data_IF_133896242078
#
_entry.id   IF_133896242078
#
_cell.length_a   1.000
_cell.length_b   1.000
_cell.length_c   1.000
_cell.angle_alpha   90.00
_cell.angle_beta   90.00
_cell.angle_gamma   90.00
#
_symmetry.space_group_name_H-M   'P 1'
#
loop_
_entity.id
_entity.type
_entity.pdbx_description
1 polymer ?
#
# COMPACT_ATOMS: atom_id res chain seq x y z
N UNK A 1 12.68 24.40 25.83
CA UNK A 1 11.51 23.42 25.13
C UNK A 1 10.80 22.85 26.09
N UNK A 2 9.34 23.99 26.94
CA UNK A 2 8.74 24.02 27.93
C UNK A 2 8.06 21.96 27.58
N UNK A 3 8.15 21.63 28.23
CA UNK A 3 7.32 20.23 27.89
C UNK A 3 6.06 19.94 28.37
N UNK A 4 6.08 20.50 29.87
CA UNK A 4 4.49 20.66 30.26
C UNK A 4 3.51 21.66 29.70
N UNK A 5 4.14 22.93 28.62
CA UNK A 5 3.16 23.08 27.96
C UNK A 5 2.87 22.68 26.65
N UNK A 6 3.79 22.30 25.94
CA UNK A 6 3.52 21.29 24.64
C UNK A 6 2.08 20.03 25.48
N UNK A 7 2.54 19.65 26.31
CA UNK A 7 1.46 18.14 26.91
C UNK A 7 0.10 19.26 27.52
N UNK A 8 -0.06 20.30 27.91
CA UNK A 8 -1.62 20.87 28.13
C UNK A 8 -1.56 21.26 26.65
N UNK A 9 -1.23 21.78 25.91
CA UNK A 9 -1.39 21.78 24.54
C UNK A 9 -1.77 20.76 23.46
N UNK A 10 -1.34 19.72 23.64
CA UNK A 10 -1.81 17.98 22.98
C UNK A 10 -3.26 18.15 23.58
N UNK A 11 -3.29 18.26 24.95
CA UNK A 11 -4.68 17.82 25.56
C UNK A 11 -5.72 18.59 24.75
N UNK A 12 -5.72 19.93 24.86
CA UNK A 12 -6.43 21.07 24.30
C UNK A 12 -6.91 20.60 22.98
N UNK A 13 -5.57 20.51 21.75
CA UNK A 13 -5.87 20.16 20.82
C UNK A 13 -6.59 19.17 20.68
N UNK A 14 -6.22 18.20 21.49
CA UNK A 14 -7.22 16.74 20.87
C UNK A 14 -8.19 17.19 21.45
N UNK A 15 -8.95 17.83 22.69
CA UNK A 15 -10.12 18.02 22.56
C UNK A 15 -11.11 18.84 22.06
N UNK A 16 -10.15 19.66 21.50
CA UNK A 16 -10.88 20.56 20.41
C UNK A 16 -11.06 19.96 18.33
N UNK A 17 -10.26 19.30 18.39
CA UNK A 17 -10.02 18.89 16.71
C UNK A 17 -9.78 17.35 16.79
N UNK A 18 -10.68 16.31 17.50
CA UNK A 18 -10.38 14.93 17.53
C UNK A 18 -10.97 14.31 16.47
N UNK A 19 -12.73 15.10 16.32
CA UNK A 19 -13.19 15.01 14.85
C UNK A 19 -12.77 14.85 13.85
N UNK A 20 -11.55 15.95 13.90
CA UNK A 20 -10.84 16.57 12.59
C UNK A 20 -10.20 15.48 12.48
N UNK A 21 -9.30 14.99 13.00
CA UNK A 21 -8.17 13.58 13.38
C UNK A 21 -8.82 12.13 12.96
N UNK A 22 -9.66 12.12 13.67
CA UNK A 22 -10.51 10.56 13.82
C UNK A 22 -11.43 10.50 12.82
N UNK A 23 -12.37 11.21 12.72
CA UNK A 23 -13.44 11.04 12.03
C UNK A 23 -13.00 11.56 10.32
N UNK A 24 -12.78 12.64 10.00
CA UNK A 24 -12.40 13.31 8.50
C UNK A 24 -11.10 12.68 8.11
N UNK A 25 -9.89 13.01 9.29
CA UNK A 25 -8.45 12.35 8.39
C UNK A 25 -8.22 10.85 8.10
N UNK A 26 -8.66 10.33 9.59
CA UNK A 26 -8.90 8.99 9.38
C UNK A 26 -9.75 8.20 8.55
N UNK A 27 -10.68 8.28 8.23
CA UNK A 27 -11.58 8.03 7.04
C UNK A 27 -10.71 8.41 5.67
N UNK A 28 -10.56 9.39 5.56
CA UNK A 28 -9.96 9.50 4.36
C UNK A 28 -8.33 8.90 3.81
N UNK A 29 -7.69 8.54 4.87
CA UNK A 29 -6.86 8.26 5.15
C UNK A 29 -6.48 6.22 4.50
N UNK A 30 -7.55 5.57 5.31
CA UNK A 30 -8.15 4.27 5.14
C UNK A 30 -9.05 3.91 4.06
N UNK A 31 -9.75 4.67 3.87
CA UNK A 31 -10.47 4.95 2.04
C UNK A 31 -9.34 4.87 1.64
N UNK A 32 -8.54 5.90 1.12
CA UNK A 32 -7.33 6.15 0.22
C UNK A 32 -6.76 4.74 0.26
N UNK A 33 -5.91 4.20 1.10
CA UNK A 33 -5.15 2.80 1.32
C UNK A 33 -6.44 1.63 1.24
N UNK A 34 -7.35 1.45 1.16
CA UNK A 34 -8.42 0.59 1.29
C UNK A 34 -8.56 0.45 -0.53
N UNK A 35 -9.22 1.52 -1.24
CA UNK A 35 -9.28 1.62 -2.75
C UNK A 35 -7.61 1.45 -3.57
N UNK A 36 -6.59 1.69 -3.12
CA UNK A 36 -5.21 2.08 -3.30
C UNK A 36 -5.41 0.60 -3.76
N UNK A 37 -4.93 -0.72 -2.42
CA UNK A 37 -4.18 -1.89 -2.02
C UNK A 37 -5.50 -2.87 -2.58
N UNK A 38 -7.16 -2.61 -2.85
CA UNK A 38 -7.76 -3.43 -3.66
C UNK A 38 -7.69 -3.50 -5.33
N UNK A 39 -7.24 -2.18 -5.78
CA UNK A 39 -7.60 -2.03 -7.00
C UNK A 39 -5.33 -2.22 -7.54
N UNK A 40 -4.77 -1.80 -6.96
CA UNK A 40 -3.13 -2.54 -6.66
C UNK A 40 -3.38 -3.81 -6.48
N UNK A 41 -3.53 -4.64 -6.09
CA UNK A 41 -4.21 -6.04 -5.71
C UNK A 41 -4.91 -6.63 -7.03
N UNK A 42 -5.21 -6.37 -7.93
CA UNK A 42 -5.48 -6.85 -9.35
C UNK A 42 -5.01 -6.05 -10.21
N UNK A 43 -4.39 -5.39 -10.30
CA UNK A 43 -3.46 -4.59 -11.29
C UNK A 43 -2.13 -5.43 -10.83
N UNK A 44 -1.82 -5.49 -10.04
CA UNK A 44 -0.29 -5.91 -9.59
C UNK A 44 -0.36 -7.68 -10.19
N UNK A 45 -1.75 -8.53 -9.74
CA UNK A 45 -1.95 -9.60 -10.12
C UNK A 45 -1.76 -9.78 -11.62
N UNK A 46 -2.54 -9.13 -12.57
CA UNK A 46 -2.25 -9.07 -13.98
C UNK A 46 -0.84 -8.43 -14.42
N UNK A 47 0.09 -7.71 -13.76
CA UNK A 47 1.49 -7.24 -14.28
C UNK A 47 2.17 -8.57 -13.53
N UNK A 48 2.16 -9.52 -12.35
CA UNK A 48 2.89 -10.36 -12.32
C UNK A 48 2.51 -11.61 -13.23
N UNK A 49 1.38 -11.87 -14.12
CA UNK A 49 1.41 -12.80 -15.00
C UNK A 49 1.68 -12.33 -16.23
N UNK A 50 1.77 -11.29 -16.79
CA UNK A 50 2.54 -10.54 -17.48
C UNK A 50 4.28 -10.91 -17.50
N UNK A 51 4.94 -10.51 -16.25
CA UNK A 51 6.24 -10.36 -16.47
C UNK A 51 6.58 -12.42 -16.16
N UNK A 52 5.45 -13.29 -15.95
CA UNK A 52 5.83 -14.41 -16.13
C UNK A 52 5.60 -15.49 -17.18
N UNK A 53 4.90 -14.52 -18.34
CA UNK A 53 4.74 -14.76 -19.53
C UNK A 53 5.85 -15.25 -20.56
N UNK A 54 5.50 -16.28 -21.29
CA UNK A 54 6.67 -17.03 -21.83
C UNK A 54 6.46 -16.04 -23.39
N UNK A 55 5.44 -15.01 -23.65
CA UNK A 55 5.71 -14.07 -24.80
C UNK A 55 6.50 -12.77 -23.56
N UNK A 56 7.51 -12.73 -24.57
CA UNK A 56 8.75 -11.72 -24.40
C UNK A 56 7.94 -10.18 -24.63
N UNK A 57 7.41 -10.08 -25.11
CA UNK A 57 6.88 -8.68 -25.24
C UNK A 57 6.11 -8.43 -23.94
N UNK A 58 5.09 -8.76 -23.63
CA UNK A 58 4.83 -8.67 -22.49
C UNK A 58 5.63 -8.73 -21.11
N UNK A 59 6.35 -9.54 -21.06
CA UNK A 59 7.07 -9.56 -19.94
C UNK A 59 8.32 -8.43 -19.86
N UNK A 60 8.47 -7.72 -21.41
CA UNK A 60 9.50 -6.63 -21.37
C UNK A 60 9.02 -5.75 -21.00
N UNK A 61 7.80 -4.93 -21.36
CA UNK A 61 6.50 -4.42 -20.84
C UNK A 61 6.51 -4.11 -19.43
N UNK A 62 6.05 -5.42 -18.48
CA UNK A 62 5.73 -5.55 -17.56
C UNK A 62 7.05 -5.00 -16.23
N UNK A 63 8.14 -5.79 -17.26
CA UNK A 63 9.44 -5.39 -16.07
C UNK A 63 9.15 -4.03 -16.24
N UNK A 64 9.63 -3.48 -17.56
CA UNK A 64 10.06 -2.20 -17.54
C UNK A 64 9.20 -1.42 -16.74
N UNK A 65 8.04 -1.12 -16.02
CA UNK A 65 6.58 -1.03 -15.87
C UNK A 65 6.86 -0.64 -14.57
N UNK A 66 7.61 -1.91 -13.63
CA UNK A 66 7.68 -1.96 -12.69
C UNK A 66 8.97 -1.25 -11.91
N UNK A 67 10.24 -1.48 -12.93
CA UNK A 67 11.44 -1.07 -12.72
C UNK A 67 11.36 0.58 -12.42
N UNK A 68 10.62 1.29 -14.05
CA UNK A 68 10.13 2.42 -13.46
C UNK A 68 9.44 3.42 -12.84
N UNK A 69 8.47 2.40 -11.68
CA UNK A 69 7.97 3.16 -10.97
C UNK A 69 8.29 2.58 -9.63
N UNK A 70 9.23 1.78 -9.47
CA UNK A 70 9.74 1.19 -8.38
C UNK A 70 11.06 2.11 -8.07
N UNK A 71 11.45 2.58 -9.19
CA UNK A 71 12.85 3.19 -9.32
C UNK A 71 12.64 4.86 -9.47
N UNK A 72 11.49 5.09 -8.91
CA UNK A 72 10.78 6.41 -8.58
C UNK A 72 10.64 7.24 -7.63
N UNK A 73 10.67 7.78 -6.73
CA UNK A 73 10.15 8.48 -5.76
C UNK A 73 8.59 8.94 -5.70
N UNK A 74 8.09 8.26 -4.97
CA UNK A 74 6.51 8.07 -4.49
C UNK A 74 5.87 9.20 -4.38
N UNK A 75 6.37 10.51 -4.16
CA UNK A 75 5.91 11.62 -4.27
C UNK A 75 5.85 12.69 -5.74
N UNK A 76 7.24 12.17 -6.33
CA UNK A 76 7.03 12.94 -8.04
C UNK A 76 6.38 12.21 -9.00
N UNK A 77 5.59 11.12 -8.54
CA UNK A 77 4.45 10.21 -9.13
C UNK A 77 3.38 10.74 -8.91
N UNK A 78 2.98 11.32 -7.40
CA UNK A 78 1.53 12.10 -7.21
C UNK A 78 1.79 13.17 -7.75
N UNK A 79 2.92 14.31 -7.91
CA UNK A 79 2.71 15.15 -8.89
C UNK A 79 2.20 15.06 -10.18
N UNK A 80 3.25 13.95 -11.13
CA UNK A 80 2.79 13.84 -12.17
C UNK A 80 1.15 13.44 -12.18
N UNK A 81 1.22 12.40 -12.16
CA UNK A 81 -0.39 12.27 -11.87
C UNK A 81 -1.36 13.17 -11.71
N UNK A 82 -1.00 13.96 -10.76
CA UNK A 82 -1.99 14.85 -9.92
C UNK A 82 -2.34 16.04 -11.11
N UNK A 83 -0.89 16.59 -11.79
CA UNK A 83 -1.17 17.67 -12.66
C UNK A 83 -1.12 17.10 -13.88
N UNK A 84 -0.63 16.09 -14.76
CA UNK A 84 -0.73 15.35 -15.85
C UNK A 84 -1.80 14.71 -16.54
N UNK A 85 -2.56 13.82 -15.64
CA UNK A 85 -3.36 13.31 -15.51
C UNK A 85 -4.73 13.68 -16.24
N UNK A 86 -5.31 14.88 -15.07
CA UNK A 86 -6.39 15.42 -15.50
C UNK A 86 -6.80 16.22 -17.42
N UNK A 87 -4.78 16.31 -17.50
CA UNK A 87 -5.08 17.19 -19.28
C UNK A 87 -5.03 16.10 -19.86
N UNK A 88 -4.68 14.96 -20.19
CA UNK A 88 -4.99 13.74 -20.92
C UNK A 88 -6.33 13.30 -20.51
N UNK A 89 -6.72 12.82 -19.57
CA UNK A 89 -8.60 12.48 -19.60
C UNK A 89 -9.14 13.77 -18.83
N UNK A 90 -10.00 14.05 -19.52
CA UNK A 90 -10.77 15.82 -18.91
C UNK A 90 -11.41 15.42 -17.96
N UNK A 91 -12.19 14.21 -18.26
CA UNK A 91 -13.07 13.61 -16.88
C UNK A 91 -12.67 14.03 -15.68
N UNK A 92 -11.12 13.70 -15.36
CA UNK A 92 -10.85 13.74 -13.89
C UNK A 92 -10.42 15.07 -13.53
N UNK A 93 -10.84 16.10 -14.38
CA UNK A 93 -10.93 17.63 -14.24
C UNK A 93 -10.93 17.88 -12.52
N UNK A 94 -11.10 18.42 -12.20
CA UNK A 94 -11.24 18.32 -10.08
C UNK A 94 -11.85 17.78 -9.65
N UNK A 95 -11.36 16.06 -9.98
CA UNK A 95 -11.34 14.69 -8.78
C UNK A 95 -9.88 14.64 -8.55
N UNK A 96 -9.17 15.79 -7.61
CA UNK A 96 -7.80 14.96 -7.09
C UNK A 96 -8.06 14.00 -6.38
N UNK A 97 -8.87 13.75 -5.71
CA UNK A 97 -9.12 12.37 -4.96
C UNK A 97 -8.70 11.36 -5.69
N UNK A 98 -9.11 10.95 -7.08
CA UNK A 98 -9.16 10.34 -8.14
C UNK A 98 -7.89 10.09 -8.29
N UNK A 99 -7.52 11.24 -8.90
CA UNK A 99 -5.87 11.69 -9.06
C UNK A 99 -4.46 10.78 -8.35
N UNK A 100 -4.95 11.32 -7.10
CA UNK A 100 -4.33 10.71 -5.91
C UNK A 100 -4.11 8.91 -6.02
N UNK A 101 -5.54 9.00 -5.51
CA UNK A 101 -5.41 7.37 -5.48
C UNK A 101 -5.43 6.54 -6.73
N UNK A 102 -5.16 6.94 -8.21
CA UNK A 102 -4.66 6.54 -9.36
C UNK A 102 -3.29 6.45 -9.57
N UNK A 103 -2.56 7.19 -8.77
CA UNK A 103 -1.30 7.35 -8.79
C UNK A 103 -0.53 6.32 -7.76
N UNK A 104 -1.32 5.97 -6.52
CA UNK A 104 -1.14 5.33 -5.22
C UNK A 104 -1.59 3.99 -5.94
N UNK A 105 -2.22 3.62 -6.55
CA UNK A 105 -2.66 2.34 -7.34
C UNK A 105 -1.90 2.38 -8.13
N UNK A 106 -1.09 2.67 -9.18
CA UNK A 106 -0.31 2.09 -9.84
C UNK A 106 0.84 1.96 -9.36
N UNK A 107 1.49 2.60 -8.21
CA UNK A 107 2.61 2.98 -7.72
C UNK A 107 2.55 0.86 -6.83
N UNK A 108 1.36 1.01 -6.29
CA UNK A 108 0.98 -0.51 -5.20
C UNK A 108 0.87 -1.90 -6.34
N UNK A 109 0.56 -1.68 -7.09
CA UNK A 109 0.68 -2.61 -8.35
C UNK A 109 1.79 -2.96 -8.66
N UNK A 110 2.56 -1.87 -8.99
CA UNK A 110 4.36 -2.48 -9.41
C UNK A 110 4.86 -3.39 -7.75
N UNK A 111 4.31 -2.88 -6.44
CA UNK A 111 4.86 -3.63 -5.71
C UNK A 111 4.44 -4.93 -5.25
N UNK A 112 3.33 -5.15 -5.16
CA UNK A 112 2.28 -6.29 -5.53
C UNK A 112 2.69 -7.33 -6.29
N UNK A 113 2.85 -7.02 -7.66
CA UNK A 113 3.34 -7.41 -8.93
C UNK A 113 4.60 -8.29 -8.92
N UNK A 114 5.27 -7.98 -8.01
CA UNK A 114 7.32 -7.95 -7.61
C UNK A 114 6.70 -8.97 -5.92
N UNK A 115 5.67 -8.69 -5.17
CA UNK A 115 5.27 -9.48 -4.25
C UNK A 115 5.18 -10.78 -4.35
N UNK A 116 4.09 -10.78 -5.39
CA UNK A 116 3.45 -12.62 -5.86
C UNK A 116 5.10 -12.80 -6.53
N UNK A 117 5.43 -12.49 -8.07
CA UNK A 117 6.39 -12.84 -8.48
C UNK A 117 7.26 -13.77 -8.06
N UNK A 118 8.08 -12.96 -6.15
CA UNK A 118 9.34 -13.05 -5.63
C UNK A 118 8.39 -14.22 -4.58
N UNK A 119 7.38 -14.19 -4.69
CA UNK A 119 6.49 -15.29 -3.32
C UNK A 119 6.66 -16.45 -4.20
N UNK A 120 6.33 -16.41 -5.54
CA UNK A 120 6.50 -17.80 -6.47
C UNK A 120 7.78 -18.45 -6.36
N UNK A 121 8.79 -17.59 -6.81
CA UNK A 121 10.17 -17.89 -6.91
C UNK A 121 10.94 -18.55 -5.59
N UNK A 122 10.16 -17.86 -4.56
CA UNK A 122 11.08 -18.10 -3.41
C UNK A 122 10.60 -19.98 -2.87
N UNK A 123 9.70 -20.41 -3.92
CA UNK A 123 9.26 -21.90 -3.80
C UNK A 123 10.37 -22.73 -3.96
N UNK A 124 10.82 -24.04 -3.33
CA UNK A 124 11.68 -25.13 -3.79
C UNK A 124 11.85 -25.28 -5.22
N UNK A 125 12.16 -25.44 -5.85
CA UNK A 125 12.87 -25.92 -7.06
C UNK A 125 12.58 -27.24 -7.24
N UNK A 126 13.30 -28.16 -6.44
CA UNK A 126 12.55 -30.13 -6.18
C UNK A 126 11.00 -30.15 -5.72
N UNK A 127 10.14 -29.14 -5.22
CA UNK A 127 8.39 -29.69 -5.73
C UNK A 127 8.26 -29.23 -6.83
N UNK A 128 8.96 -28.63 -7.85
CA UNK A 128 8.71 -28.94 -9.54
C UNK A 128 9.37 -29.77 -10.03
N UNK A 129 10.22 -29.80 -9.91
CA UNK A 129 11.03 -31.39 -10.12
C UNK A 129 10.46 -32.32 -9.96
N UNK A 130 9.77 -33.02 -8.97
CA UNK A 130 8.96 -33.96 -8.44
C UNK A 130 7.88 -34.09 -9.40
N UNK A 131 7.17 -32.49 -8.88
CA UNK A 131 6.06 -32.93 -9.53
C UNK A 131 5.99 -33.50 -10.95
N UNK A 132 7.00 -32.86 -11.80
CA UNK A 132 7.20 -33.10 -13.66
C UNK A 132 7.69 -34.12 -13.28
N UNK A 133 8.95 -35.16 -12.23
CA UNK A 133 9.04 -36.62 -12.67
C UNK A 133 7.80 -37.54 -12.54
N UNK A 134 6.83 -36.67 -11.77
CA UNK A 134 5.44 -37.82 -11.87
C UNK A 134 4.71 -36.82 -12.75
N UNK A 135 4.75 -37.17 -14.19
CA UNK A 135 3.97 -36.87 -15.66
C UNK A 135 3.07 -35.57 -15.15
N UNK A 136 3.27 -34.95 -13.84
CA UNK A 136 2.36 -33.74 -14.01
C UNK A 136 2.76 -32.12 -15.00
N UNK A 137 1.43 -31.39 -15.93
CA UNK A 137 1.86 -30.48 -16.64
C UNK A 137 2.61 -29.36 -15.71
N UNK A 138 3.12 -28.28 -16.78
CA UNK A 138 3.41 -27.64 -15.76
C UNK A 138 2.61 -26.34 -15.47
N UNK A 139 1.26 -26.00 -15.77
CA UNK A 139 0.14 -25.41 -15.31
C UNK A 139 -0.27 -26.49 -14.22
N UNK A 140 -0.29 -27.82 -14.27
CA UNK A 140 -1.12 -28.78 -13.17
C UNK A 140 0.15 -28.54 -12.06
N UNK A 141 1.07 -28.61 -12.21
CA UNK A 141 2.14 -27.99 -10.92
C UNK A 141 2.00 -26.77 -10.86
N UNK A 142 2.33 -26.01 -11.28
CA UNK A 142 1.79 -24.39 -10.79
C UNK A 142 0.69 -24.06 -10.02
N UNK A 143 -0.59 -24.55 -10.12
CA UNK A 143 -1.80 -24.39 -10.13
C UNK A 143 -2.11 -25.33 -8.86
N UNK A 144 -1.44 -26.58 -8.63
CA UNK A 144 -2.03 -27.68 -7.76
C UNK A 144 -1.10 -27.80 -6.67
N UNK A 145 0.54 -27.33 -6.92
CA UNK A 145 1.66 -27.61 -6.07
C UNK A 145 2.34 -26.28 -5.43
N UNK A 146 2.91 -25.44 -6.32
CA UNK A 146 3.44 -24.26 -6.03
C UNK A 146 2.42 -22.52 -5.58
N UNK A 147 1.52 -22.62 -6.34
CA UNK A 147 0.25 -21.44 -6.06
C UNK A 147 0.04 -21.95 -4.33
N UNK A 148 -0.25 -22.87 -4.52
CA UNK A 148 -1.13 -23.04 -3.14
C UNK A 148 -0.17 -22.59 -1.94
N UNK A 149 0.99 -22.91 -2.07
CA UNK A 149 2.07 -22.47 -1.29
C UNK A 149 2.57 -21.50 -1.06
N UNK A 150 2.97 -20.73 -2.36
CA UNK A 150 3.23 -19.50 -2.39
C UNK A 150 2.25 -18.33 -1.69
N UNK A 151 1.15 -18.69 -2.37
CA UNK A 151 0.20 -17.87 -1.51
C UNK A 151 -0.16 -17.23 -0.11
N UNK A 152 0.79 -18.50 0.65
CA UNK A 152 0.64 -18.79 2.00
C UNK A 152 2.04 -17.54 2.22
N UNK A 153 2.78 -17.14 1.49
CA UNK A 153 4.19 -16.34 1.61
C UNK A 153 3.68 -15.03 0.72
N UNK A 154 2.83 -14.73 -0.01
CA UNK A 154 2.02 -13.76 -1.11
C UNK A 154 1.16 -12.78 0.52
N UNK A 155 0.16 -13.37 0.85
CA UNK A 155 -1.12 -12.88 1.85
C UNK A 155 -0.33 -12.04 2.82
N UNK A 156 0.89 -12.29 3.50
CA UNK A 156 1.58 -12.01 4.78
C UNK A 156 2.07 -10.67 4.22
N UNK A 157 2.57 -10.34 2.76
CA UNK A 157 3.52 -9.81 2.41
C UNK A 157 2.47 -8.10 1.83
N UNK A 158 1.40 -8.89 1.21
CA UNK A 158 0.09 -7.89 0.44
C UNK A 158 -0.41 -7.28 1.85
N UNK A 159 -0.52 -7.87 3.03
CA UNK A 159 -0.56 -7.20 4.17
C UNK A 159 -0.01 -5.90 4.77
N UNK A 160 1.26 -6.45 4.70
CA UNK A 160 2.88 -5.49 5.12
C UNK A 160 2.44 -4.60 4.02
N UNK A 161 2.24 -4.67 2.79
CA UNK A 161 1.68 -3.25 1.29
C UNK A 161 0.27 -2.72 1.98
N UNK A 162 -0.14 -3.13 2.36
CA UNK A 162 -1.44 -2.42 3.50
C UNK A 162 -0.89 -1.68 4.52
N UNK A 163 -0.30 -1.78 5.18
CA UNK A 163 0.72 -0.63 6.43
C UNK A 163 1.21 0.17 5.54
N UNK A 164 2.33 -0.25 4.37
CA UNK A 164 3.10 0.77 4.01
C UNK A 164 2.00 1.56 3.44
N UNK A 165 1.32 1.63 2.52
CA UNK A 165 0.25 2.18 1.59
C UNK A 165 0.11 3.46 2.83
N UNK A 166 -1.19 2.64 4.00
CA UNK A 166 -1.34 3.45 4.92
C UNK A 166 -0.97 4.46 5.42
N UNK A 167 0.85 4.60 5.19
CA UNK A 167 1.61 5.40 5.84
C UNK A 167 1.82 6.54 4.51
N UNK A 168 2.01 5.77 3.39
CA UNK A 168 2.30 6.12 2.51
C UNK A 168 1.10 7.67 1.84
N UNK A 169 0.09 7.26 2.00
CA UNK A 169 -0.98 8.42 2.01
C UNK A 169 -0.81 9.49 2.43
N UNK A 170 -0.40 10.15 3.70
CA UNK A 170 0.67 10.76 4.27
C UNK A 170 1.13 11.81 2.94
N UNK A 171 1.76 11.47 2.60
CA UNK A 171 2.26 12.16 0.74
C UNK A 171 1.32 13.06 0.23
N UNK A 172 -0.32 12.42 0.06
CA UNK A 172 -1.40 13.07 -0.65
C UNK A 172 -2.15 14.17 0.28
N UNK A 173 -1.04 14.46 1.26
CA UNK A 173 -1.44 15.60 2.13
C UNK A 173 -1.20 17.23 0.85
N UNK A 174 0.10 16.70 0.37
CA UNK A 174 0.63 17.83 -0.28
C UNK A 174 -0.28 18.84 -1.43
N UNK A 175 -1.34 17.66 -1.64
CA UNK A 175 -2.53 18.38 -2.82
C UNK A 175 -3.75 18.62 -1.39
N UNK A 176 -4.06 18.63 -0.27
CA UNK A 176 -4.87 18.81 0.78
C UNK A 176 -6.52 18.08 0.38
N UNK A 177 -6.18 16.72 0.42
CA UNK A 177 -7.06 15.28 -0.13
C UNK A 177 -8.28 15.60 1.09
N UNK A 178 -7.62 15.93 1.91
CA UNK A 178 -8.37 15.55 3.32
C UNK A 178 -7.69 14.10 4.47
N UNK A 179 -6.74 13.42 3.60
CA UNK A 179 -5.87 12.66 5.08
C UNK A 179 -5.60 13.41 6.11
N UNK A 180 -4.68 12.33 6.96
CA UNK A 180 -4.88 12.61 8.27
C UNK A 180 -3.43 13.23 8.17
N UNK A 181 -2.70 13.70 7.17
CA UNK A 181 -1.68 14.58 7.53
C UNK A 181 -1.95 16.06 7.21
N UNK A 182 -3.15 16.07 6.11
CA UNK A 182 -3.80 17.16 5.83
C UNK A 182 -4.67 17.72 6.61
N UNK A 183 -5.03 17.09 7.66
CA UNK A 183 -5.93 17.82 8.87
C UNK A 183 -5.24 18.60 10.07
N UNK A 184 -3.52 17.76 9.62
CA UNK A 184 -2.35 18.18 10.69
C UNK A 184 -2.35 19.57 10.38
N UNK A 185 -1.50 19.81 9.08
CA UNK A 185 -1.49 21.26 7.99
C UNK A 185 -2.78 22.05 8.32
N UNK A 186 -3.64 21.57 7.88
CA UNK A 186 -4.85 22.66 8.78
C UNK A 186 -4.89 23.07 10.09
N UNK A 187 -4.88 22.32 11.27
CA UNK A 187 -4.74 22.41 12.60
C UNK A 187 -3.43 23.13 13.31
N UNK A 188 -2.46 23.12 12.35
CA UNK A 188 -1.11 23.85 12.28
C UNK A 188 -0.93 25.19 11.59
N UNK A 189 -1.60 25.01 10.69
CA UNK A 189 -2.35 26.93 10.30
C UNK A 189 -3.09 27.64 11.20
N UNK A 190 -3.80 26.78 11.88
CA UNK A 190 -5.26 27.76 12.70
C UNK A 190 -4.86 28.39 14.00
N UNK A 191 -3.66 27.38 14.35
CA UNK A 191 -3.08 27.47 15.33
C UNK A 191 -2.02 27.58 15.83
N UNK A 192 -1.16 27.88 15.34
CA UNK A 192 0.36 28.31 15.04
C UNK A 192 1.03 27.46 15.58
N UNK A 193 0.54 26.48 16.02
CA UNK A 193 1.23 25.04 16.95
C UNK A 193 1.91 24.58 15.63
N UNK A 194 3.24 23.81 16.03
CA UNK A 194 3.62 23.23 14.77
C UNK A 194 4.21 21.21 15.54
N UNK A 195 4.15 21.31 16.48
CA UNK A 195 4.98 20.11 17.07
C UNK A 195 3.76 19.26 17.56
N UNK A 196 3.23 19.76 18.20
CA UNK A 196 1.85 19.45 18.76
C UNK A 196 0.31 18.38 18.14
N UNK A 197 -0.01 18.89 17.03
CA UNK A 197 -0.56 17.99 16.29
C UNK A 197 0.30 17.18 15.56
N UNK A 198 1.89 17.29 14.80
CA UNK A 198 2.43 16.20 14.82
C UNK A 198 2.58 15.01 15.57
N UNK A 199 3.00 15.46 16.82
CA UNK A 199 2.77 14.45 17.78
C UNK A 199 1.22 13.70 18.28
N UNK A 200 0.13 14.37 17.59
CA UNK A 200 -1.23 13.89 17.76
C UNK A 200 -1.29 12.68 16.72
N UNK A 201 -1.03 13.25 15.41
CA UNK A 201 -1.16 12.50 14.29
C UNK A 201 -0.04 11.40 14.06
N UNK A 202 1.17 11.43 14.61
CA UNK A 202 2.15 10.46 14.87
C UNK A 202 1.83 8.76 15.68
N UNK A 203 0.80 9.74 17.20
CA UNK A 203 0.27 8.77 17.84
C UNK A 203 -0.76 7.78 17.29
N UNK A 204 -1.62 8.50 16.21
CA UNK A 204 -2.74 8.22 15.35
C UNK A 204 -2.06 7.04 15.02
N UNK A 205 -1.11 7.73 13.40
CA UNK A 205 -0.44 6.28 13.10
C UNK A 205 0.30 5.62 13.39
N UNK A 206 0.77 5.36 14.71
CA UNK A 206 1.47 4.45 15.20
C UNK A 206 0.22 3.18 15.40
N UNK A 207 -0.64 3.80 16.04
CA UNK A 207 -2.00 2.90 16.66
C UNK A 207 -2.31 2.00 15.35
N UNK A 208 -2.92 3.26 14.74
CA UNK A 208 -3.50 2.17 13.64
C UNK A 208 -2.39 1.38 12.57
N UNK A 209 -1.54 1.47 12.79
CA UNK A 209 -0.02 0.82 12.26
C UNK A 209 0.22 -0.61 12.81
N UNK A 210 -0.05 -0.41 13.99
CA UNK A 210 0.14 -1.33 15.18
C UNK A 210 -1.04 -2.35 15.35
N UNK A 211 -2.08 -2.08 15.02
CA UNK A 211 -3.34 -3.07 14.66
C UNK A 211 -3.34 -3.55 13.59
N UNK A 212 -2.79 -2.87 12.66
CA UNK A 212 -2.83 -3.86 11.30
C UNK A 212 -1.57 -4.56 10.99
N UNK A 213 -0.43 -4.59 11.61
CA UNK A 213 0.08 -5.23 12.23
C UNK A 213 0.01 -6.44 12.98
N UNK A 214 -0.65 -6.25 14.47
CA UNK A 214 -0.96 -7.59 14.76
C UNK A 214 -2.19 -8.23 13.82
N UNK A 215 -2.64 -7.53 13.29
CA UNK A 215 -4.25 -8.27 12.59
C UNK A 215 -3.28 -9.35 11.26
N UNK A 216 -2.12 -8.85 10.81
CA UNK A 216 -1.26 -9.29 9.67
C UNK A 216 -0.04 -10.30 9.98
N UNK A 217 0.04 -10.26 11.24
CA UNK A 217 0.70 -11.42 12.25
C UNK A 217 -0.21 -12.45 12.57
N UNK A 218 -1.40 -12.03 13.04
CA UNK A 218 -2.03 -13.27 13.73
C UNK A 218 -2.84 -14.15 12.60
N UNK A 219 -2.82 -13.27 10.85
CA UNK A 219 -3.87 -13.65 9.66
C UNK A 219 -2.00 -14.97 9.29
N UNK A 220 -0.99 -14.76 9.33
CA UNK A 220 0.21 -14.99 9.25
C UNK A 220 0.30 -16.54 9.62
N UNK A 221 0.06 -16.36 11.06
CA UNK A 221 0.18 -17.26 12.16
C UNK A 221 -0.62 -18.58 11.72
N UNK A 222 -1.91 -17.98 11.09
CA UNK A 222 -3.38 -19.07 10.76
C UNK A 222 -2.92 -19.88 9.80
N UNK A 223 -1.93 -18.93 8.50
CA UNK A 223 -2.00 -19.52 7.36
C UNK A 223 -0.74 -20.72 7.61
N UNK A 224 -0.01 -20.42 8.59
CA UNK A 224 1.05 -21.35 8.79
C UNK A 224 0.81 -22.43 9.53
N UNK A 225 0.01 -22.87 10.68
CA UNK A 225 -0.84 -23.86 11.14
C UNK A 225 -0.66 -24.81 10.79
N UNK A 226 -0.95 -25.26 9.24
CA UNK A 226 -0.73 -26.55 8.52
C UNK A 226 0.72 -27.13 8.44
N UNK A 227 1.56 -26.22 8.31
CA UNK A 227 3.00 -26.63 7.26
C UNK A 227 4.48 -27.06 8.96
N UNK A 228 3.23 -27.28 10.17
CA UNK A 228 3.63 -27.56 11.00
C UNK A 228 3.78 -29.37 11.08
N UNK A 229 4.32 -30.23 10.27
CA UNK A 229 4.34 -31.72 10.88
C UNK A 229 5.70 -31.91 9.80
#
# INVERSE_FOLDING_TARGET
>A
MDFALIGRNIVKLWLKYWDKFLITGLEYTLSLAAITVFFGAILGSLIALLRMSKVVPFRWIAATYTEIIRGTPMLLQLYLFYFALPQLIPFLNRKQYACVAIALTCNSAAYVSEIIRSGIQAMDIGQTEAARSLGMSQSLTMTQIILPQAVKNILPALGNEFIMITKDTSLASTFFIGDLMTQCLLVKGTTYLTIEPLVIIAAIYFVVTFILSKLVAAFERRLRRGDIR
#
